data_IF_237954365014
#
_entry.id   IF_237954365014
#
_cell.length_a   1.000
_cell.length_b   1.000
_cell.length_c   1.000
_cell.angle_alpha   90.00
_cell.angle_beta   90.00
_cell.angle_gamma   90.00
#
_symmetry.space_group_name_H-M   'P 1'
#
loop_
_entity.id
_entity.type
_entity.pdbx_description
1 polymer ?
#
# COMPACT_ATOMS: atom_id res chain seq x y z
N UNK A 1 -10.49 -10.04 1.88
CA UNK A 1 -9.91 -11.08 0.55
C UNK A 1 -9.08 -11.93 0.83
N UNK A 2 -8.36 -12.71 0.79
CA UNK A 2 -6.66 -12.82 1.04
C UNK A 2 -6.14 -13.45 -0.30
N UNK A 3 -5.52 -12.74 -1.17
CA UNK A 3 -5.48 -13.27 -2.40
C UNK A 3 -3.85 -12.94 -2.89
N UNK A 4 -3.02 -12.62 -1.80
CA UNK A 4 -1.50 -12.32 -1.73
C UNK A 4 -0.83 -13.47 -1.95
N UNK A 5 -1.32 -14.86 -1.31
CA UNK A 5 -0.66 -15.99 -1.54
C UNK A 5 -0.87 -16.58 -2.49
N UNK A 6 -1.64 -16.22 -3.69
CA UNK A 6 -2.20 -17.44 -4.74
C UNK A 6 -0.74 -16.99 -5.68
N UNK A 7 -0.65 -18.18 -6.23
CA UNK A 7 0.64 -18.75 -7.58
C UNK A 7 0.75 -17.29 -8.25
N UNK A 8 -0.49 -17.40 -9.09
CA UNK A 8 -0.18 -16.07 -10.13
C UNK A 8 -0.07 -14.92 -9.73
N UNK A 9 -0.20 -14.42 -8.41
CA UNK A 9 -0.05 -13.08 -7.99
C UNK A 9 1.91 -12.98 -7.26
N UNK A 10 2.06 -14.46 -6.87
CA UNK A 10 3.61 -14.83 -6.40
C UNK A 10 4.39 -14.43 -7.67
N UNK A 11 4.15 -15.24 -8.53
CA UNK A 11 4.93 -15.41 -10.09
C UNK A 11 4.43 -13.60 -10.72
N UNK A 12 3.46 -12.84 -10.74
CA UNK A 12 3.63 -11.84 -11.12
C UNK A 12 4.74 -10.56 -10.04
N UNK A 13 4.97 -10.76 -8.83
CA UNK A 13 5.71 -10.12 -7.73
C UNK A 13 7.13 -10.11 -7.86
N UNK A 14 7.61 -11.99 -8.59
CA UNK A 14 8.94 -11.60 -8.61
C UNK A 14 9.03 -11.65 -10.25
N UNK A 15 8.52 -11.38 -11.22
CA UNK A 15 8.34 -10.58 -12.68
C UNK A 15 8.62 -9.18 -12.63
N UNK A 16 8.02 -8.17 -11.41
CA UNK A 16 8.43 -7.41 -11.27
C UNK A 16 9.56 -6.63 -10.07
N UNK A 17 9.80 -7.54 -9.78
CA UNK A 17 11.19 -7.17 -8.59
C UNK A 17 10.59 -6.49 -7.34
N UNK A 18 9.13 -7.22 -7.10
CA UNK A 18 8.37 -6.52 -5.89
C UNK A 18 8.44 -7.85 -5.06
N UNK A 19 8.40 -7.06 -4.02
CA UNK A 19 8.91 -7.89 -2.33
C UNK A 19 7.37 -8.58 -1.89
N UNK A 20 6.87 -9.57 -1.96
CA UNK A 20 6.21 -10.43 -1.17
C UNK A 20 5.93 -10.06 0.11
N UNK A 21 5.50 -8.96 1.29
CA UNK A 21 5.68 -9.37 2.79
C UNK A 21 5.02 -9.78 3.27
N UNK A 22 4.96 -10.60 4.23
CA UNK A 22 3.95 -11.63 4.86
C UNK A 22 3.08 -10.89 5.84
N UNK A 23 2.06 -11.35 5.87
CA UNK A 23 0.79 -11.21 6.57
C UNK A 23 1.54 -11.22 8.17
N UNK A 24 1.66 -10.11 8.62
CA UNK A 24 2.11 -9.79 10.09
C UNK A 24 3.75 -9.59 10.46
N UNK A 25 4.36 -9.36 9.20
CA UNK A 25 5.52 -8.57 9.58
C UNK A 25 5.86 -7.38 10.18
N UNK A 26 6.59 -6.72 10.60
CA UNK A 26 6.26 -5.75 12.08
C UNK A 26 6.50 -4.36 10.42
N UNK A 27 6.32 -4.10 9.70
CA UNK A 27 5.93 -3.22 8.04
C UNK A 27 5.07 -3.43 8.38
N UNK A 28 4.08 -3.98 8.68
CA UNK A 28 2.34 -4.14 8.36
C UNK A 28 1.59 -3.72 9.47
N UNK A 29 2.29 -2.57 10.48
CA UNK A 29 1.34 -2.03 10.94
C UNK A 29 0.81 -0.70 10.26
N UNK A 30 -0.38 -0.35 10.28
CA UNK A 30 -0.48 1.19 9.88
C UNK A 30 0.60 2.37 10.65
N UNK A 31 1.59 2.46 9.48
CA UNK A 31 2.51 3.59 9.63
C UNK A 31 1.82 4.86 10.40
N UNK A 32 2.00 5.23 11.71
CA UNK A 32 1.52 6.04 12.66
C UNK A 32 2.02 7.17 11.80
N UNK A 33 0.99 7.81 11.59
CA UNK A 33 1.03 9.31 10.71
C UNK A 33 1.30 10.53 12.00
N UNK A 34 2.78 10.63 11.96
CA UNK A 34 3.63 11.40 12.50
C UNK A 34 4.15 12.26 11.80
N UNK A 35 4.32 13.59 12.90
CA UNK A 35 4.98 14.45 12.24
C UNK A 35 6.89 13.92 11.50
N UNK A 36 7.34 14.50 10.35
CA UNK A 36 8.70 14.35 10.05
C UNK A 36 8.76 12.76 9.61
N UNK A 37 7.60 12.01 9.87
CA UNK A 37 7.43 10.54 9.39
C UNK A 37 7.54 10.52 7.78
N UNK A 38 7.68 9.51 6.91
CA UNK A 38 7.35 9.18 5.53
C UNK A 38 5.97 9.86 5.56
N UNK A 39 5.80 10.57 4.16
CA UNK A 39 5.11 10.99 3.68
C UNK A 39 4.19 9.52 2.82
N UNK A 40 4.20 8.32 2.82
CA UNK A 40 3.06 7.48 2.13
C UNK A 40 1.62 7.43 3.12
N UNK A 41 0.86 8.14 2.18
CA UNK A 41 -0.29 8.34 2.75
C UNK A 41 -1.27 7.82 1.56
N UNK A 42 -2.53 6.73 1.94
CA UNK A 42 -4.02 6.72 1.12
C UNK A 42 -4.74 7.46 1.75
N UNK A 43 -5.84 8.13 0.82
CA UNK A 43 -6.76 8.97 1.53
C UNK A 43 -7.97 8.10 0.98
N UNK A 44 -9.17 7.74 2.26
CA UNK A 44 -10.16 7.21 1.97
C UNK A 44 -11.70 7.97 2.10
N UNK A 45 -12.38 8.02 1.06
CA UNK A 45 -13.92 8.51 1.68
C UNK A 45 -14.74 7.64 2.66
N UNK A 46 -15.68 8.09 2.64
CA UNK A 46 -16.71 7.58 4.18
C UNK A 46 -17.04 6.23 3.39
N UNK A 47 -17.20 5.84 2.13
CA UNK A 47 -17.48 4.55 1.80
C UNK A 47 -16.16 3.30 1.79
N UNK A 48 -15.24 4.09 2.34
CA UNK A 48 -13.62 3.51 2.46
C UNK A 48 -13.39 3.10 0.60
N UNK A 49 -13.70 3.99 -0.28
CA UNK A 49 -12.90 4.15 -1.84
C UNK A 49 -11.60 4.19 -1.28
N UNK A 50 -10.46 3.97 -2.24
CA UNK A 50 -9.57 5.31 -2.12
C UNK A 50 -9.28 6.46 -2.84
N UNK A 51 -9.29 7.67 -2.87
CA UNK A 51 -9.89 9.11 -3.48
C UNK A 51 -8.22 9.16 -3.96
N UNK A 52 -7.61 9.34 -3.18
CA UNK A 52 -5.67 9.88 -3.60
C UNK A 52 -4.94 8.65 -2.53
N UNK A 53 -3.81 8.58 -3.09
CA UNK A 53 -2.35 8.26 -2.70
C UNK A 53 -1.22 9.16 -3.11
N UNK A 54 -0.34 9.32 -2.03
CA UNK A 54 1.00 9.62 -1.62
C UNK A 54 1.76 8.76 -1.70
N UNK A 55 3.17 8.72 -2.64
CA UNK A 55 4.07 8.24 -2.20
C UNK A 55 5.22 9.29 -2.31
N UNK A 56 6.21 9.13 -1.22
CA UNK A 56 7.57 10.01 -0.84
C UNK A 56 6.72 11.18 -0.54
N UNK A 57 6.09 12.09 -0.46
CA UNK A 57 5.25 12.99 -0.52
C UNK A 57 4.87 13.70 -1.91
N UNK A 58 5.07 12.91 -2.68
CA UNK A 58 4.22 12.91 -4.11
C UNK A 58 2.86 12.35 -4.68
N UNK A 59 1.83 13.54 -4.98
CA UNK A 59 0.62 12.76 -5.47
C UNK A 59 0.38 11.82 -6.62
N UNK A 60 0.50 9.90 -6.24
CA UNK A 60 0.60 9.79 -7.49
C UNK A 60 -0.76 9.01 -8.07
N UNK A 61 -1.76 9.03 -7.34
CA UNK A 61 -3.31 8.89 -7.75
C UNK A 61 -3.72 9.62 -6.59
N UNK A 62 -5.18 10.10 -7.87
CA UNK A 62 -5.88 11.16 -7.12
C UNK A 62 -7.73 10.87 -8.26
N UNK A 63 -8.34 10.18 -7.30
CA UNK A 63 -9.82 10.68 -8.18
C UNK A 63 -10.52 11.32 -8.15
N UNK A 64 -11.39 11.77 -9.47
CA UNK A 64 -11.78 13.15 -9.67
C UNK A 64 -13.42 12.60 -9.46
#
# INVERSE_FOLDING_TARGET
EEYADTPELQAAAARNDVIVVPRGTPIRRPAAIIGIGRADLAVFDDSGTCIATVCAGRLVHRRH
#
